data_IF_170108994829
#
_entry.id   IF_170108994829
#
_cell.length_a   1.000
_cell.length_b   1.000
_cell.length_c   1.000
_cell.angle_alpha   90.00
_cell.angle_beta   90.00
_cell.angle_gamma   90.00
#
_symmetry.space_group_name_H-M   'P 1'
#
loop_
_entity.id
_entity.type
_entity.pdbx_description
1 polymer ?
#
# COMPACT_ATOMS: atom_id res chain seq x y z
N UNK A 1 -18.57 -28.02 -51.38
CA UNK A 1 -18.98 -26.80 -52.56
C UNK A 1 -20.39 -25.96 -52.10
N UNK A 2 -20.30 -25.30 -51.46
CA UNK A 2 -19.89 -23.90 -51.85
C UNK A 2 -20.23 -22.32 -51.23
N UNK A 3 -19.45 -21.70 -50.85
CA UNK A 3 -19.64 -19.92 -50.55
C UNK A 3 -20.55 -19.56 -50.12
N UNK A 4 -20.61 -18.70 -48.91
CA UNK A 4 -20.57 -17.54 -48.87
C UNK A 4 -21.24 -16.35 -49.40
N UNK A 5 -21.41 -15.30 -48.46
CA UNK A 5 -21.33 -13.60 -48.22
C UNK A 5 -23.03 -13.63 -48.80
N UNK A 6 -23.76 -12.53 -47.67
CA UNK A 6 -23.79 -11.20 -47.49
C UNK A 6 -24.47 -10.57 -46.24
N UNK A 7 -23.54 -9.45 -45.67
CA UNK A 7 -24.37 -8.59 -44.48
C UNK A 7 -25.35 -8.19 -44.67
N UNK A 8 -25.73 -7.94 -43.19
CA UNK A 8 -26.79 -6.73 -42.55
C UNK A 8 -25.97 -5.84 -41.77
N UNK A 9 -24.69 -5.31 -41.79
CA UNK A 9 -24.47 -4.57 -40.71
C UNK A 9 -25.93 -3.28 -41.04
N UNK A 10 -26.28 -2.69 -39.74
CA UNK A 10 -26.95 -1.50 -39.56
C UNK A 10 -27.69 -1.42 -38.41
N UNK A 11 -26.81 -1.38 -37.27
CA UNK A 11 -27.16 -0.60 -35.58
C UNK A 11 -26.52 0.27 -35.58
N UNK A 12 -27.09 1.85 -36.09
CA UNK A 12 -26.42 3.30 -35.75
C UNK A 12 -26.09 3.35 -35.17
N UNK A 13 -24.69 4.14 -34.05
CA UNK A 13 -23.62 4.60 -33.63
C UNK A 13 -25.01 5.48 -32.66
N UNK A 14 -25.64 5.70 -31.86
CA UNK A 14 -26.20 6.34 -31.06
C UNK A 14 -25.04 6.74 -30.42
N UNK A 15 -24.29 8.11 -30.78
CA UNK A 15 -23.43 9.17 -30.10
C UNK A 15 -23.99 9.99 -29.12
N UNK A 16 -24.11 9.18 -28.00
CA UNK A 16 -24.74 9.87 -26.57
C UNK A 16 -23.35 10.95 -26.60
N UNK A 17 -24.02 12.15 -26.64
CA UNK A 17 -23.58 13.80 -25.37
C UNK A 17 -22.35 13.39 -24.31
N UNK A 18 -21.26 14.49 -25.50
CA UNK A 18 -20.36 14.15 -24.94
C UNK A 18 -19.42 14.16 -24.01
N UNK A 19 -19.29 13.12 -23.76
CA UNK A 19 -17.57 13.04 -23.43
C UNK A 19 -16.35 13.71 -23.18
N UNK A 20 -16.27 14.24 -22.32
CA UNK A 20 -15.12 15.63 -22.50
C UNK A 20 -13.74 14.50 -22.58
N UNK A 21 -13.03 14.69 -23.25
CA UNK A 21 -11.94 14.32 -23.34
C UNK A 21 -10.78 14.38 -22.47
N UNK A 22 -10.27 13.72 -21.75
CA UNK A 22 -9.28 14.19 -20.77
C UNK A 22 -8.23 15.34 -21.35
N UNK A 23 -8.36 15.83 -20.37
CA UNK A 23 -6.61 17.05 -20.74
C UNK A 23 -5.64 16.50 -20.39
N UNK A 24 -4.92 16.86 -21.47
CA UNK A 24 -3.19 15.94 -21.21
C UNK A 24 -2.59 17.29 -21.36
N UNK A 25 -2.92 18.46 -20.18
CA UNK A 25 -2.35 19.22 -19.78
C UNK A 25 -0.86 19.53 -19.19
N UNK A 26 -0.96 17.78 -18.57
CA UNK A 26 0.22 17.91 -17.52
C UNK A 26 1.46 16.72 -18.41
N UNK A 27 0.88 15.50 -19.18
CA UNK A 27 2.03 15.25 -20.38
C UNK A 27 2.54 15.54 -21.07
N UNK A 28 1.85 16.95 -21.21
CA UNK A 28 2.23 17.86 -22.47
C UNK A 28 3.24 18.71 -21.82
N UNK A 29 3.48 19.29 -20.71
CA UNK A 29 4.55 19.84 -19.80
C UNK A 29 5.67 19.33 -20.03
N UNK A 30 6.81 20.66 -20.40
CA UNK A 30 8.15 20.24 -20.87
C UNK A 30 8.89 21.15 -19.50
N UNK A 31 8.44 21.40 -18.57
CA UNK A 31 9.06 22.33 -17.76
C UNK A 31 8.31 22.39 -16.34
N UNK A 32 9.22 22.77 -15.30
CA UNK A 32 8.61 23.16 -14.11
C UNK A 32 7.15 24.22 -14.10
N UNK A 33 7.62 25.23 -14.80
CA UNK A 33 6.91 26.74 -14.97
C UNK A 33 5.25 26.02 -15.66
N UNK A 34 5.61 25.16 -16.63
CA UNK A 34 4.15 24.91 -17.75
C UNK A 34 3.54 24.04 -16.50
N UNK A 35 4.35 22.98 -15.95
CA UNK A 35 3.64 22.07 -14.90
C UNK A 35 2.54 22.69 -14.06
N UNK A 36 3.42 23.69 -13.31
CA UNK A 36 2.85 24.54 -11.86
C UNK A 36 1.64 25.25 -12.70
N UNK A 37 1.91 25.85 -14.32
CA UNK A 37 0.47 26.83 -14.91
C UNK A 37 -0.47 25.89 -15.00
N UNK A 38 -0.18 24.22 -15.60
CA UNK A 38 -1.30 24.03 -15.55
C UNK A 38 -2.10 23.69 -14.75
N UNK A 39 -1.98 23.73 -13.06
CA UNK A 39 -2.74 23.37 -12.16
C UNK A 39 -3.33 24.79 -12.07
N UNK A 40 -2.98 25.55 -12.34
CA UNK A 40 -4.11 27.07 -12.59
C UNK A 40 -5.05 26.89 -13.69
N UNK A 41 -4.48 26.57 -14.84
CA UNK A 41 -5.28 26.43 -15.93
C UNK A 41 -6.11 25.56 -15.53
N UNK A 42 -6.47 24.30 -15.12
CA UNK A 42 -7.33 23.32 -14.94
C UNK A 42 -7.99 23.85 -13.73
N UNK A 43 -7.69 24.34 -12.65
CA UNK A 43 -8.75 24.72 -11.88
C UNK A 43 -9.75 26.42 -12.37
N UNK A 44 -8.96 26.75 -13.21
CA UNK A 44 -9.90 28.03 -13.88
C UNK A 44 -10.76 27.80 -15.15
N UNK A 45 -10.37 26.05 -15.63
CA UNK A 45 -11.42 25.31 -16.45
C UNK A 45 -12.37 24.78 -15.57
N UNK A 46 -12.27 24.60 -14.39
CA UNK A 46 -13.49 24.06 -13.65
C UNK A 46 -13.41 22.33 -13.62
N UNK A 47 -12.57 22.36 -13.79
CA UNK A 47 -12.11 20.62 -13.86
C UNK A 47 -11.27 20.05 -12.76
N UNK A 48 -10.42 21.05 -12.03
CA UNK A 48 -9.88 20.40 -10.73
C UNK A 48 -10.04 21.18 -9.63
N UNK A 49 -10.49 21.03 -8.66
CA UNK A 49 -10.97 21.35 -7.13
C UNK A 49 -9.69 22.18 -6.97
N UNK A 50 -10.16 23.50 -6.24
CA UNK A 50 -9.01 24.37 -5.36
C UNK A 50 -8.62 23.51 -4.18
N UNK A 51 -9.08 22.40 -3.71
CA UNK A 51 -8.39 22.15 -2.86
C UNK A 51 -7.34 20.66 -3.23
N UNK A 52 -7.51 19.97 -4.21
CA UNK A 52 -6.85 19.48 -4.61
C UNK A 52 -5.89 19.60 -5.51
N UNK A 53 -6.32 20.73 -6.19
CA UNK A 53 -5.08 21.96 -6.97
C UNK A 53 -4.07 22.07 -5.67
N UNK A 54 -4.52 22.59 -4.40
CA UNK A 54 -3.59 22.73 -3.28
C UNK A 54 -2.56 21.87 -3.01
N UNK A 55 -3.12 20.59 -3.01
CA UNK A 55 -2.50 19.55 -2.54
C UNK A 55 -1.20 18.88 -3.57
N UNK A 56 -2.08 19.34 -5.23
CA UNK A 56 -1.07 18.91 -6.49
C UNK A 56 0.36 19.83 -5.92
N UNK A 57 0.43 21.26 -5.57
CA UNK A 57 1.52 22.22 -5.79
C UNK A 57 2.30 21.84 -4.51
N UNK A 58 1.51 21.37 -3.08
CA UNK A 58 2.36 21.10 -2.22
C UNK A 58 3.12 19.94 -2.52
N UNK A 59 2.23 18.73 -2.89
CA UNK A 59 3.04 17.09 -3.03
C UNK A 59 4.27 17.62 -4.72
N UNK A 60 4.21 18.12 -5.47
CA UNK A 60 5.14 18.72 -6.25
C UNK A 60 6.43 19.09 -5.22
N UNK A 61 6.02 20.13 -4.69
CA UNK A 61 7.26 20.93 -3.99
C UNK A 61 7.71 20.20 -3.26
N UNK A 62 7.48 18.69 -2.32
CA UNK A 62 8.08 17.98 -1.48
C UNK A 62 8.37 17.03 -2.09
N UNK A 63 7.60 16.47 -2.80
CA UNK A 63 8.56 15.34 -3.91
C UNK A 63 9.92 15.41 -4.93
N UNK A 64 9.65 17.08 -5.59
CA UNK A 64 10.68 17.72 -6.14
C UNK A 64 12.25 17.69 -4.85
N UNK A 65 11.44 18.26 -4.12
CA UNK A 65 12.72 18.58 -2.80
C UNK A 65 13.58 17.13 -2.34
N UNK A 66 12.72 16.36 -1.67
CA UNK A 66 12.57 14.98 -1.55
C UNK A 66 14.03 14.56 -2.81
N UNK A 67 13.36 13.93 -3.78
CA UNK A 67 14.15 13.72 -5.26
C UNK A 67 15.83 14.61 -5.11
N UNK A 68 15.46 15.80 -4.87
CA UNK A 68 16.92 16.62 -5.18
C UNK A 68 18.12 16.53 -3.67
N UNK A 69 17.01 15.79 -2.70
CA UNK A 69 17.80 15.29 -1.23
C UNK A 69 18.60 14.59 -2.07
N UNK A 70 18.29 13.85 -2.87
CA UNK A 70 19.17 12.31 -3.05
C UNK A 70 20.22 12.22 -3.76
N UNK A 71 20.34 13.43 -4.19
CA UNK A 71 21.75 13.83 -4.63
C UNK A 71 21.96 13.19 -6.45
N UNK A 72 20.80 12.45 -6.78
CA UNK A 72 20.35 12.20 -8.07
C UNK A 72 21.02 12.98 -9.11
N UNK A 73 21.85 12.54 -10.38
CA UNK A 73 21.86 13.61 -11.28
C UNK A 73 21.04 13.89 -12.09
N UNK A 74 20.36 13.13 -12.09
CA UNK A 74 19.02 12.87 -13.15
C UNK A 74 17.58 13.96 -12.13
N UNK A 75 18.18 14.55 -11.23
CA UNK A 75 16.50 14.45 -10.44
C UNK A 75 15.75 15.69 -10.97
N UNK A 76 16.22 16.55 -11.87
CA UNK A 76 15.37 17.38 -12.52
C UNK A 76 14.55 16.43 -13.63
N UNK A 77 14.96 15.48 -13.93
CA UNK A 77 14.09 14.21 -15.21
C UNK A 77 13.27 13.89 -14.80
N UNK A 78 13.30 13.23 -13.87
CA UNK A 78 12.86 12.41 -12.18
C UNK A 78 11.68 13.04 -12.29
N UNK A 79 12.05 13.95 -11.55
CA UNK A 79 10.68 15.13 -11.39
C UNK A 79 9.30 15.41 -11.93
N UNK A 80 10.39 16.10 -13.36
CA UNK A 80 9.15 16.28 -14.33
C UNK A 80 8.79 15.47 -15.03
N UNK A 81 9.24 13.83 -14.99
CA UNK A 81 8.73 13.02 -15.49
C UNK A 81 7.45 12.20 -14.97
N UNK A 82 7.63 12.67 -13.47
CA UNK A 82 7.32 11.09 -12.41
C UNK A 82 6.14 12.27 -12.02
N UNK A 83 6.20 14.10 -11.82
CA UNK A 83 4.81 14.49 -11.42
C UNK A 83 4.01 14.79 -12.59
N UNK A 84 4.96 14.97 -13.60
CA UNK A 84 3.57 15.05 -15.05
C UNK A 84 2.79 13.64 -15.36
N UNK A 85 3.14 12.69 -14.65
CA UNK A 85 2.56 11.50 -14.78
C UNK A 85 1.37 11.79 -13.70
N UNK A 86 1.98 11.78 -12.72
CA UNK A 86 1.19 11.64 -11.27
C UNK A 86 0.27 12.77 -11.51
N UNK A 87 0.41 13.64 -11.76
CA UNK A 87 -0.89 15.02 -12.04
C UNK A 87 -2.13 15.10 -12.84
N UNK A 88 -1.16 14.38 -13.81
CA UNK A 88 -2.00 14.02 -15.21
C UNK A 88 -3.47 12.84 -14.81
N UNK A 89 -2.65 11.93 -14.19
CA UNK A 89 -3.45 10.68 -13.98
C UNK A 89 -4.18 10.88 -11.86
N UNK A 90 -4.16 11.67 -11.29
CA UNK A 90 -4.99 12.68 -10.66
C UNK A 90 -6.10 13.62 -11.15
N UNK A 91 -5.96 14.06 -11.91
CA UNK A 91 -6.82 14.65 -12.96
C UNK A 91 -8.07 14.10 -13.58
N UNK A 92 -7.18 12.80 -14.44
CA UNK A 92 -8.20 11.65 -14.57
C UNK A 92 -9.06 11.41 -14.03
N UNK A 93 -8.81 10.95 -12.83
CA UNK A 93 -9.23 10.39 -11.55
C UNK A 93 -10.29 12.01 -11.20
N UNK A 94 -10.06 12.70 -10.87
CA UNK A 94 -11.07 13.91 -10.49
C UNK A 94 -12.19 14.07 -11.61
N UNK A 95 -11.50 13.97 -13.04
CA UNK A 95 -12.70 13.98 -14.02
C UNK A 95 -13.53 12.96 -14.15
N UNK A 96 -13.20 11.34 -13.43
CA UNK A 96 -13.81 10.41 -14.26
C UNK A 96 -13.49 9.52 -12.80
N UNK A 97 -14.06 9.79 -11.40
CA UNK A 97 -13.64 9.31 -10.22
C UNK A 97 -13.70 7.41 -10.63
N UNK A 98 -12.65 6.65 -9.73
CA UNK A 98 -12.47 5.18 -10.43
C UNK A 98 -13.26 4.50 -8.57
N UNK A 99 -13.94 3.99 -9.02
CA UNK A 99 -14.76 3.28 -8.29
C UNK A 99 -14.21 1.68 -7.87
N UNK A 100 -13.59 1.83 -6.44
CA UNK A 100 -12.68 0.96 -5.88
C UNK A 100 -13.97 -0.70 -5.60
N UNK A 101 -13.78 -1.77 -6.39
CA UNK A 101 -14.57 -2.89 -5.95
C UNK A 101 -14.11 -3.35 -4.29
N UNK A 102 -14.75 -4.03 -4.30
CA UNK A 102 -14.39 -5.12 -2.60
C UNK A 102 -13.32 -5.82 -2.75
N UNK A 103 -12.57 -6.75 -4.03
CA UNK A 103 -11.65 -7.15 -4.26
C UNK A 103 -11.30 -6.42 -5.58
N UNK A 104 -10.26 -5.50 -5.88
CA UNK A 104 -9.54 -4.57 -6.48
C UNK A 104 -8.37 -5.38 -7.09
N UNK A 105 -7.90 -5.58 -8.12
CA UNK A 105 -7.12 -6.02 -8.82
C UNK A 105 -6.57 -5.01 -9.45
N UNK A 106 -4.30 -5.02 -9.46
CA UNK A 106 -4.01 -4.15 -10.13
C UNK A 106 -4.03 -3.82 -11.13
N UNK A 107 -4.52 -2.84 -11.72
CA UNK A 107 -4.75 -2.18 -13.17
C UNK A 107 -3.35 -1.90 -13.50
N UNK A 108 -3.05 -2.96 -14.71
CA UNK A 108 -1.88 -2.82 -15.64
C UNK A 108 -2.02 -2.58 -16.99
N UNK A 109 -2.77 -2.37 -17.83
CA UNK A 109 -3.48 -2.15 -18.84
C UNK A 109 -4.50 -1.17 -18.98
N UNK A 110 -4.55 -0.28 -20.13
CA UNK A 110 -3.71 0.21 -20.68
C UNK A 110 -2.27 1.50 -20.17
N UNK A 111 -2.80 1.59 -18.91
CA UNK A 111 -1.70 2.38 -17.90
C UNK A 111 -1.15 1.90 -16.87
N UNK A 112 -0.13 1.23 -16.85
CA UNK A 112 0.47 0.37 -15.77
C UNK A 112 0.52 1.18 -14.52
N UNK A 113 -0.48 1.03 -13.98
CA UNK A 113 -0.49 2.02 -12.42
C UNK A 113 0.55 0.95 -11.64
N UNK A 114 0.64 0.01 -11.47
CA UNK A 114 1.33 -0.94 -10.83
C UNK A 114 3.01 -0.23 -10.80
N UNK A 115 3.49 -0.22 -12.61
CA UNK A 115 5.10 0.38 -12.43
C UNK A 115 4.92 1.85 -11.97
N UNK A 116 4.06 2.73 -12.72
CA UNK A 116 3.56 4.16 -12.17
C UNK A 116 3.87 4.32 -10.72
N UNK A 117 3.40 3.50 -10.24
CA UNK A 117 3.87 3.18 -8.23
C UNK A 117 5.19 3.11 -7.96
N UNK A 118 5.16 2.06 -8.62
CA UNK A 118 6.82 1.72 -8.58
C UNK A 118 7.94 3.10 -9.04
N UNK A 119 7.68 3.54 -9.81
CA UNK A 119 8.59 4.73 -10.78
C UNK A 119 8.74 5.61 -9.71
N UNK A 120 7.47 6.14 -8.87
CA UNK A 120 7.02 7.54 -8.07
C UNK A 120 7.98 6.95 -6.85
N UNK A 121 7.79 6.13 -6.58
CA UNK A 121 8.24 6.03 -5.15
C UNK A 121 9.64 5.33 -5.22
N UNK A 122 10.30 4.76 -5.83
CA UNK A 122 11.80 4.39 -6.07
C UNK A 122 12.67 5.67 -5.85
N UNK A 123 12.95 6.63 -6.15
CA UNK A 123 13.58 7.62 -5.93
C UNK A 123 14.08 8.68 -5.01
N UNK A 124 12.88 7.94 -3.63
CA UNK A 124 12.60 8.37 -2.07
C UNK A 124 13.81 7.60 -1.17
N UNK A 125 13.95 6.38 -1.82
CA UNK A 125 14.10 5.07 -0.89
C UNK A 125 15.78 5.40 -1.37
N UNK A 126 16.40 5.55 -0.22
CA UNK A 126 17.92 5.16 -0.33
C UNK A 126 18.26 4.18 0.18
N UNK A 127 18.31 3.31 -1.05
CA UNK A 127 18.76 1.44 -1.22
C UNK A 127 20.28 1.58 -0.61
N UNK A 128 20.86 2.36 -0.23
CA UNK A 128 22.05 2.41 0.26
C UNK A 128 22.11 2.16 1.72
N UNK A 129 21.45 2.59 2.18
CA UNK A 129 20.94 2.52 3.66
C UNK A 129 19.61 2.01 3.93
N UNK A 130 19.07 1.06 2.97
CA UNK A 130 18.02 0.43 3.27
C UNK A 130 18.42 -1.36 3.30
N UNK A 131 17.52 -1.87 4.00
CA UNK A 131 18.00 -3.31 4.80
C UNK A 131 16.69 -4.53 4.97
N UNK A 132 16.94 -5.55 4.17
CA UNK A 132 15.62 -6.21 3.85
C UNK A 132 16.41 -7.61 5.01
N UNK A 133 15.58 -7.96 5.98
CA UNK A 133 15.55 -8.86 7.23
C UNK A 133 14.96 -10.12 6.70
N UNK A 134 15.83 -11.54 6.91
CA UNK A 134 15.46 -12.58 6.66
C UNK A 134 15.16 -13.10 5.19
N UNK A 135 15.94 -12.34 4.07
CA UNK A 135 15.28 -12.81 2.85
C UNK A 135 14.92 -14.12 2.33
N UNK A 136 15.54 -15.40 2.69
CA UNK A 136 15.39 -16.89 2.95
C UNK A 136 13.63 -16.84 3.26
N UNK A 137 13.46 -16.14 3.99
CA UNK A 137 11.87 -16.46 4.56
C UNK A 137 11.06 -16.10 3.52
N UNK A 138 11.09 -15.53 2.57
CA UNK A 138 10.72 -14.92 1.63
C UNK A 138 10.66 -16.18 0.13
N UNK A 139 11.32 -16.78 0.14
CA UNK A 139 11.65 -18.06 -0.83
C UNK A 139 10.91 -19.29 0.09
N UNK A 140 10.74 -19.73 0.80
CA UNK A 140 9.98 -20.41 1.97
C UNK A 140 8.33 -19.89 1.12
N UNK A 141 7.79 -18.90 2.34
CA UNK A 141 7.26 -18.13 1.82
C UNK A 141 6.56 -18.51 -0.16
N UNK A 142 7.58 -18.59 -0.70
CA UNK A 142 6.96 -18.20 -2.78
C UNK A 142 6.66 -20.14 -2.25
N UNK A 143 7.39 -20.65 -1.73
CA UNK A 143 7.44 -22.27 -1.95
C UNK A 143 6.20 -22.36 -1.47
N UNK A 144 5.36 -22.20 -0.27
CA UNK A 144 4.56 -22.17 0.13
C UNK A 144 3.06 -22.15 -0.63
N UNK A 145 3.09 -20.83 -0.81
CA UNK A 145 2.36 -20.74 -2.26
C UNK A 145 2.30 -21.31 -3.52
N UNK A 146 3.43 -22.09 -4.10
CA UNK A 146 3.29 -22.71 -4.96
C UNK A 146 2.83 -24.03 -4.90
N UNK A 147 2.76 -24.76 -3.54
CA UNK A 147 2.06 -25.73 -2.56
C UNK A 147 0.26 -25.84 -2.70
N UNK A 148 -0.24 -23.89 -3.09
CA UNK A 148 -1.42 -23.69 -3.19
C UNK A 148 -2.03 -23.33 -1.87
N UNK A 149 -0.71 -23.04 -1.04
CA UNK A 149 -1.08 -22.52 0.44
C UNK A 149 -1.23 -20.72 0.52
N UNK A 150 -2.18 -20.97 1.21
CA UNK A 150 -2.15 -19.17 1.19
C UNK A 150 -1.51 -18.63 2.73
N UNK A 151 -1.05 -17.46 2.69
CA UNK A 151 -0.16 -16.81 3.69
C UNK A 151 -0.85 -15.46 3.78
N UNK A 152 -0.76 -15.08 5.18
CA UNK A 152 -1.38 -13.91 5.64
C UNK A 152 0.16 -13.07 6.16
N UNK A 153 0.59 -11.82 6.27
CA UNK A 153 1.47 -11.23 6.73
C UNK A 153 0.79 -10.29 7.76
N UNK A 154 1.10 -10.14 8.79
CA UNK A 154 0.51 -9.52 10.34
C UNK A 154 1.23 -8.49 9.75
N UNK A 155 1.46 -7.18 10.04
CA UNK A 155 2.54 -6.22 10.02
C UNK A 155 1.91 -5.18 10.54
N UNK A 156 3.09 -4.04 11.03
CA UNK A 156 2.57 -2.58 10.99
C UNK A 156 2.95 -1.80 9.99
N UNK A 157 2.26 -0.74 9.88
CA UNK A 157 2.05 -0.14 8.70
C UNK A 157 2.63 1.32 8.94
N UNK A 158 3.08 2.64 8.31
CA UNK A 158 3.80 3.34 8.91
C UNK A 158 3.36 4.40 7.43
N UNK A 159 3.32 4.47 6.33
CA UNK A 159 2.65 5.17 5.55
C UNK A 159 1.99 4.50 4.35
N UNK A 160 1.33 5.52 3.47
CA UNK A 160 0.72 5.28 2.52
C UNK A 160 1.18 4.45 1.21
N UNK A 161 2.80 4.61 1.20
CA UNK A 161 3.59 4.07 0.02
C UNK A 161 3.99 2.40 0.70
N UNK A 162 3.40 2.20 1.78
CA UNK A 162 4.37 0.55 2.49
C UNK A 162 3.61 0.05 1.09
N UNK A 163 2.59 -0.81 0.63
CA UNK A 163 2.93 -1.00 -0.64
C UNK A 163 3.93 -1.30 -1.21
N UNK A 164 4.16 0.25 -1.93
CA UNK A 164 5.34 0.35 -2.71
C UNK A 164 6.80 -0.19 -2.41
N UNK A 165 6.93 0.57 -0.97
CA UNK A 165 8.46 -0.07 -0.48
C UNK A 165 8.38 -1.08 -0.54
N UNK A 166 7.53 -1.76 0.19
CA UNK A 166 7.35 -3.77 0.27
C UNK A 166 7.94 -3.93 -1.28
N UNK A 167 7.06 -4.04 -1.92
CA UNK A 167 7.60 -4.30 -3.74
C UNK A 167 8.72 -3.91 -3.90
N UNK A 168 9.28 -2.90 -3.80
CA UNK A 168 11.10 -2.47 -4.42
C UNK A 168 11.97 -2.92 -3.24
N UNK A 169 11.54 -3.25 -2.34
CA UNK A 169 12.37 -4.14 -1.19
C UNK A 169 12.78 -5.22 -1.77
N UNK A 170 11.66 -6.34 -2.27
CA UNK A 170 12.02 -7.22 -3.17
C UNK A 170 11.72 -7.79 -4.48
N UNK A 171 11.44 -6.89 -5.08
CA UNK A 171 11.12 -6.80 -6.82
C UNK A 171 12.81 -7.56 -6.88
N UNK A 172 13.78 -7.78 -6.72
CA UNK A 172 15.17 -8.75 -7.38
C UNK A 172 14.93 -9.83 -7.08
N UNK A 173 15.00 -10.12 -5.77
CA UNK A 173 14.22 -11.81 -5.11
C UNK A 173 13.20 -12.08 -5.07
N UNK A 174 12.07 -11.88 -5.23
CA UNK A 174 10.57 -12.22 -4.63
C UNK A 174 10.02 -11.42 -5.50
N UNK A 175 10.26 -11.52 -6.86
CA UNK A 175 9.02 -10.83 -8.02
C UNK A 175 7.76 -10.95 -7.84
N UNK A 176 7.39 -11.97 -7.66
CA UNK A 176 6.31 -12.85 -7.63
C UNK A 176 5.50 -12.37 -6.23
N UNK A 177 6.26 -12.29 -5.49
CA UNK A 177 5.94 -11.50 -4.06
C UNK A 177 5.35 -9.89 -4.24
N UNK A 178 6.27 -9.26 -4.76
CA UNK A 178 6.14 -7.69 -5.11
C UNK A 178 4.93 -7.52 -5.71
N UNK A 179 4.66 -8.22 -6.94
CA UNK A 179 3.74 -7.77 -8.02
C UNK A 179 2.33 -8.53 -7.54
N UNK A 180 2.43 -9.45 -6.92
CA UNK A 180 0.96 -10.61 -6.35
C UNK A 180 0.07 -10.47 -5.01
N UNK A 181 1.30 -9.68 -4.03
CA UNK A 181 0.21 -9.45 -2.70
C UNK A 181 -0.78 -8.69 -2.80
N UNK A 182 -1.61 -8.69 -2.35
CA UNK A 182 -3.15 -8.25 -1.29
C UNK A 182 -3.33 -7.77 -0.90
N UNK A 183 -3.05 -6.58 -0.56
CA UNK A 183 -2.99 -5.68 0.87
C UNK A 183 -4.84 -5.15 1.14
N UNK A 184 -4.94 -5.24 2.46
CA UNK A 184 -6.02 -5.10 2.64
C UNK A 184 -5.99 -3.83 3.35
N UNK A 185 -6.69 -2.76 2.55
CA UNK A 185 -6.73 -1.03 2.37
C UNK A 185 -8.00 -0.51 3.21
N UNK A 186 -7.58 -0.01 3.60
CA UNK A 186 -8.59 1.08 4.31
C UNK A 186 -9.18 2.73 3.85
N UNK A 187 -10.15 3.25 3.72
CA UNK A 187 -10.81 3.88 3.01
C UNK A 187 -10.35 5.27 2.34
N UNK A 188 -9.67 5.67 3.11
CA UNK A 188 -8.76 7.28 3.14
C UNK A 188 -7.82 6.45 1.04
N UNK A 189 -7.09 6.01 1.34
CA UNK A 189 -6.21 5.59 -0.01
C UNK A 189 -7.75 5.37 -1.34
N UNK A 190 -8.38 5.04 -0.75
CA UNK A 190 -9.23 4.63 -2.18
C UNK A 190 -10.35 5.95 -2.38
N UNK A 191 -10.52 6.33 -1.46
CA UNK A 191 -10.86 8.24 -1.45
C UNK A 191 -10.38 9.42 -2.10
N UNK A 192 -9.30 9.44 -1.45
CA UNK A 192 -8.34 10.57 -1.56
C UNK A 192 -7.62 10.78 -3.07
N UNK A 193 -8.18 12.05 -4.45
CA UNK A 193 -7.70 11.83 -5.47
C UNK A 193 -6.34 11.82 -5.55
N UNK A 194 -5.78 12.22 -4.58
CA UNK A 194 -3.88 12.31 -4.78
C UNK A 194 -3.14 10.81 -4.07
N UNK A 195 -4.46 10.08 -3.85
CA UNK A 195 -3.53 8.60 -3.46
C UNK A 195 -4.26 7.30 -4.16
N UNK A 196 -5.34 8.15 -4.73
CA UNK A 196 -6.48 6.78 -5.52
C UNK A 196 -5.53 6.45 -7.34
N UNK A 197 -4.77 7.34 -8.15
CA UNK A 197 -3.65 6.53 -8.69
C UNK A 197 -2.61 5.50 -8.71
N UNK A 198 -2.21 5.92 -6.85
CA UNK A 198 -1.20 4.58 -6.46
C UNK A 198 -1.57 3.64 -6.20
N UNK A 199 -3.12 3.38 -5.41
CA UNK A 199 -4.14 2.63 -4.89
C UNK A 199 -4.27 1.69 -6.30
N UNK A 200 -4.83 2.47 -7.66
CA UNK A 200 -5.15 1.52 -8.47
C UNK A 200 -4.23 0.88 -9.11
N UNK A 201 -2.92 1.13 -8.96
CA UNK A 201 -1.66 -0.13 -9.25
C UNK A 201 -1.17 -1.37 -8.68
N UNK A 202 -2.27 -1.47 -7.24
CA UNK A 202 -2.55 -2.62 -6.20
C UNK A 202 -3.48 -3.82 -6.10
N UNK A 203 -3.28 -4.67 -5.68
CA UNK A 203 -3.97 -5.37 -5.67
C UNK A 203 -4.42 -5.11 -4.18
N UNK A 204 -6.13 -5.20 -4.03
CA UNK A 204 -6.49 -4.55 -2.66
C UNK A 204 -7.84 -5.66 -2.38
N UNK A 205 -7.99 -5.60 -1.01
CA UNK A 205 -9.50 -6.13 -0.39
C UNK A 205 -9.74 -4.41 -0.03
N UNK A 206 -10.84 -3.75 -0.07
CA UNK A 206 -11.19 -2.52 0.09
C UNK A 206 -12.38 -2.57 1.59
N UNK A 207 -11.81 -2.25 2.53
CA UNK A 207 -12.31 -1.89 3.91
C UNK A 207 -12.55 -0.53 4.79
N UNK A 208 -13.51 0.04 4.88
CA UNK A 208 -13.58 0.64 6.19
C UNK A 208 -12.94 0.51 7.23
N UNK A 209 -12.17 1.81 7.92
CA UNK A 209 -11.45 1.16 9.14
C UNK A 209 -12.09 1.59 10.49
N UNK A 210 -12.29 0.59 11.27
CA UNK A 210 -13.24 0.70 12.95
C UNK A 210 -12.90 2.20 13.26
N UNK A 211 -11.38 2.49 12.93
CA UNK A 211 -11.15 4.15 13.50
C UNK A 211 -12.10 5.15 13.11
N UNK A 212 -12.57 4.61 12.07
CA UNK A 212 -13.30 5.95 11.10
C UNK A 212 -14.87 5.35 10.48
N UNK A 213 -15.42 4.52 11.41
CA UNK A 213 -16.69 3.55 11.26
C UNK A 213 -17.94 4.81 11.28
N UNK A 214 -17.55 5.44 12.76
CA UNK A 214 -19.03 6.29 13.30
C UNK A 214 -18.53 7.63 13.51
N UNK A 215 -17.68 7.85 12.50
CA UNK A 215 -17.04 9.35 12.01
C UNK A 215 -17.96 10.50 11.53
N UNK A 216 -19.15 9.78 10.42
CA UNK A 216 -20.23 10.27 9.81
C UNK A 216 -21.41 9.09 10.43
N UNK A 217 -22.01 8.95 11.30
CA UNK A 217 -23.04 8.16 12.13
C UNK A 217 -24.02 7.34 11.18
N UNK A 218 -24.47 8.10 10.09
CA UNK A 218 -25.40 8.11 8.87
C UNK A 218 -24.85 7.01 8.18
N UNK A 219 -23.31 6.77 7.79
CA UNK A 219 -22.58 5.97 6.67
C UNK A 219 -22.07 4.79 7.23
N UNK A 220 -22.08 4.50 8.74
CA UNK A 220 -21.87 3.30 9.54
C UNK A 220 -22.75 2.08 9.16
N UNK A 221 -24.00 2.01 8.89
CA UNK A 221 -24.32 1.13 8.46
C UNK A 221 -23.98 0.82 7.13
N UNK A 222 -24.17 1.38 5.93
CA UNK A 222 -23.77 1.37 4.58
C UNK A 222 -21.64 0.86 4.87
N UNK A 223 -20.75 1.78 5.97
CA UNK A 223 -19.39 0.97 5.76
C UNK A 223 -19.43 -0.57 6.71
N UNK A 224 -20.27 -1.14 7.02
CA UNK A 224 -20.54 -2.23 7.73
C UNK A 224 -21.14 -3.30 6.49
N UNK A 225 -21.83 -2.96 6.29
CA UNK A 225 -22.02 -3.83 5.03
C UNK A 225 -21.15 -3.73 3.74
N UNK A 226 -20.51 -2.85 3.03
CA UNK A 226 -19.24 -2.82 2.72
C UNK A 226 -18.10 -3.83 2.87
N UNK A 227 -17.88 -3.48 4.63
CA UNK A 227 -16.48 -4.31 5.15
C UNK A 227 -17.46 -5.89 5.00
N UNK A 228 -18.39 -6.07 4.69
CA UNK A 228 -19.74 -7.54 5.14
C UNK A 228 -18.74 -8.34 3.78
N UNK A 229 -18.84 -7.32 2.82
CA UNK A 229 -18.85 -7.75 0.96
C UNK A 229 -17.30 -8.46 0.69
N UNK A 230 -16.43 -7.71 1.45
CA UNK A 230 -14.81 -7.23 1.24
C UNK A 230 -14.44 -8.67 1.67
N UNK A 231 -15.26 -9.06 3.52
CA UNK A 231 -14.83 -9.75 3.69
C UNK A 231 -15.36 -11.28 3.47
N UNK A 232 -15.88 -11.15 2.61
CA UNK A 232 -16.89 -12.59 1.89
C UNK A 232 -16.09 -13.04 0.35
N UNK A 233 -15.49 -11.59 -0.05
CA UNK A 233 -14.35 -11.84 -1.29
C UNK A 233 -13.06 -12.59 -0.70
N UNK A 234 -12.29 -11.86 0.44
CA UNK A 234 -11.52 -12.38 0.91
C UNK A 234 -11.58 -13.93 1.29
N UNK A 235 -12.55 -14.52 1.39
CA UNK A 235 -12.87 -15.79 1.87
C UNK A 235 -12.77 -16.69 0.61
N UNK A 236 -13.48 -15.76 -0.12
CA UNK A 236 -13.61 -16.89 -1.59
C UNK A 236 -11.75 -16.72 -2.16
N UNK A 237 -11.51 -16.07 -2.06
CA UNK A 237 -9.60 -16.00 -2.77
C UNK A 237 -9.26 -16.82 -1.86
N UNK A 238 -9.17 -17.04 -0.20
CA UNK A 238 -8.58 -18.38 0.50
C UNK A 238 -9.34 -19.30 0.25
N UNK A 239 -10.49 -19.66 -0.73
CA UNK A 239 -11.00 -20.93 -0.78
C UNK A 239 -9.90 -21.47 -2.09
N UNK A 240 -9.91 -20.59 -2.97
CA UNK A 240 -9.08 -20.81 -4.27
C UNK A 240 -7.66 -21.28 -3.88
N UNK A 241 -6.74 -20.91 -2.86
CA UNK A 241 -5.82 -21.01 -2.20
C UNK A 241 -4.65 -20.11 -3.30
N UNK A 242 -3.27 -19.97 -2.72
CA UNK A 242 -2.07 -19.33 -3.23
C UNK A 242 -2.57 -17.90 -3.13
N UNK A 243 -3.06 -17.68 -1.84
CA UNK A 243 -3.17 -16.33 -1.72
C UNK A 243 -2.03 -15.74 -0.80
N UNK A 244 -1.49 -14.79 -1.34
CA UNK A 244 -0.28 -13.54 -0.52
C UNK A 244 -1.53 -12.31 -0.12
N UNK A 245 -1.70 -12.16 1.25
CA UNK A 245 -2.45 -11.02 1.88
C UNK A 245 -1.50 -10.68 3.10
N UNK A 246 -1.76 -8.88 2.71
CA UNK A 246 -0.75 -8.30 3.99
C UNK A 246 -1.86 -7.33 4.95
N UNK A 247 -1.93 -7.50 6.05
CA UNK A 247 -2.80 -6.54 6.59
C UNK A 247 -2.31 -5.95 7.70
N UNK A 248 -2.45 -4.73 8.36
CA UNK A 248 -2.22 -3.99 9.61
C UNK A 248 -3.28 -4.13 10.38
N UNK A 249 -3.18 -4.93 11.49
CA UNK A 249 -4.07 -4.95 12.52
C UNK A 249 -4.60 -3.99 13.21
N UNK A 250 -3.29 -2.95 13.78
CA UNK A 250 -3.48 -1.63 14.23
C UNK A 250 -5.06 -0.98 13.30
N UNK A 251 -5.04 -0.81 12.74
CA UNK A 251 -6.10 -0.30 11.77
C UNK A 251 -5.54 1.07 11.03
N UNK A 252 -4.28 1.78 11.30
CA UNK A 252 -3.99 2.54 10.94
C UNK A 252 -2.00 2.77 11.00
N UNK A 253 -2.10 3.46 10.31
CA UNK A 253 -0.18 4.30 10.40
C UNK A 253 0.34 4.07 11.69
N UNK A 254 1.61 4.02 11.89
CA UNK A 254 2.24 4.27 13.20
C UNK A 254 2.37 5.88 13.87
N UNK A 255 2.51 6.04 14.74
CA UNK A 255 2.45 7.78 15.33
C UNK A 255 3.56 7.58 15.94
N UNK A 256 4.15 8.94 16.32
CA UNK A 256 5.49 9.00 16.90
C UNK A 256 4.95 9.24 18.51
N UNK A 257 5.41 8.79 19.35
CA UNK A 257 5.16 9.17 20.78
C UNK A 257 5.28 10.49 21.22
N UNK A 258 3.95 11.00 21.92
CA UNK A 258 3.88 12.46 21.99
C UNK A 258 4.83 13.21 22.90
N UNK A 259 5.52 12.69 23.82
CA UNK A 259 6.54 13.23 24.45
C UNK A 259 7.86 12.76 24.27
N UNK A 260 8.41 11.74 23.33
CA UNK A 260 9.75 10.99 23.58
C UNK A 260 9.65 11.49 21.80
N UNK A 261 8.96 11.31 20.96
CA UNK A 261 8.78 11.47 19.38
C UNK A 261 9.53 10.14 19.17
N UNK A 262 9.59 9.23 19.54
CA UNK A 262 9.81 7.49 19.09
C UNK A 262 8.77 7.26 18.53
N UNK A 263 9.38 6.74 17.09
CA UNK A 263 8.37 6.03 16.26
C UNK A 263 8.65 4.28 16.86
N UNK A 264 7.04 3.47 17.11
CA UNK A 264 7.22 1.99 17.42
C UNK A 264 6.25 1.84 16.60
N UNK A 265 5.72 0.28 15.97
CA UNK A 265 4.80 -0.22 15.71
C UNK A 265 3.29 -0.20 16.23
N UNK A 266 2.38 0.08 16.17
CA UNK A 266 1.23 0.74 17.20
C UNK A 266 0.60 -0.40 17.35
N UNK A 267 -0.43 -0.46 18.54
CA UNK A 267 -0.96 -2.00 19.06
C UNK A 267 -1.71 -2.45 17.88
N UNK A 268 -1.73 -3.55 18.10
CA UNK A 268 -2.53 -4.83 16.79
C UNK A 268 -4.07 -4.79 17.61
N UNK A 269 -5.08 -5.13 17.19
CA UNK A 269 -6.27 -5.11 17.58
C UNK A 269 -6.67 -6.79 17.34
N UNK A 270 -6.81 -7.26 18.49
CA UNK A 270 -6.86 -8.84 18.53
C UNK A 270 -7.82 -9.18 18.01
N UNK A 271 -8.65 -8.91 17.85
CA UNK A 271 -10.00 -9.17 17.18
C UNK A 271 -9.87 -8.88 15.36
N UNK A 272 -9.09 -8.20 15.15
CA UNK A 272 -8.56 -8.28 13.60
C UNK A 272 -7.95 -9.31 13.30
N UNK A 273 -6.73 -9.43 14.35
CA UNK A 273 -6.04 -10.86 14.07
C UNK A 273 -6.74 -12.12 14.39
N UNK A 274 -7.86 -12.33 15.16
CA UNK A 274 -8.57 -13.42 15.35
C UNK A 274 -9.29 -13.57 14.08
N UNK A 275 -9.91 -12.37 13.08
CA UNK A 275 -10.93 -12.61 12.38
C UNK A 275 -9.88 -13.24 11.35
N UNK A 276 -8.34 -12.77 10.74
CA UNK A 276 -7.89 -13.80 9.94
C UNK A 276 -7.95 -15.04 10.02
N UNK A 277 -7.18 -15.31 11.63
CA UNK A 277 -7.44 -16.85 12.08
C UNK A 277 -8.51 -17.40 11.63
N UNK A 278 -10.17 -17.47 12.00
CA UNK A 278 -11.20 -17.46 11.94
C UNK A 278 -11.54 -17.83 10.23
N UNK A 279 -11.04 -16.90 9.18
CA UNK A 279 -11.21 -17.10 7.74
C UNK A 279 -10.07 -17.85 7.63
N UNK A 280 -8.72 -18.55 7.95
CA UNK A 280 -7.65 -19.07 8.17
C UNK A 280 -8.43 -21.22 8.16
N UNK A 281 -9.17 -20.90 9.17
CA UNK A 281 -10.03 -22.25 9.45
C UNK A 281 -10.63 -22.69 8.24
N UNK A 282 -11.25 -21.82 7.87
CA UNK A 282 -12.63 -21.98 6.98
C UNK A 282 -12.24 -22.01 5.37
N UNK A 283 -10.73 -21.86 4.80
CA UNK A 283 -10.56 -21.33 3.99
C UNK A 283 -10.26 -22.86 2.95
N UNK A 284 -10.14 -23.96 3.68
CA UNK A 284 -9.65 -25.25 3.15
C UNK A 284 -8.48 -25.58 3.02
N UNK A 285 -8.00 -24.77 1.51
CA UNK A 285 -5.80 -24.46 1.40
C UNK A 285 -5.60 -24.30 3.21
N UNK A 286 -4.36 -24.59 3.01
CA UNK A 286 -3.94 -24.13 4.47
C UNK A 286 -3.12 -23.00 4.29
N UNK A 287 -3.24 -22.19 5.79
CA UNK A 287 -3.09 -20.95 5.81
C UNK A 287 -1.89 -20.50 6.56
N UNK A 288 -0.81 -19.89 6.00
CA UNK A 288 0.90 -19.55 7.41
C UNK A 288 0.48 -17.88 7.64
N UNK A 289 0.79 -18.04 8.97
CA UNK A 289 0.89 -16.27 9.63
C UNK A 289 2.18 -15.82 10.04
N UNK A 290 2.80 -15.19 9.09
CA UNK A 290 4.48 -14.16 9.18
C UNK A 290 3.89 -12.95 9.98
N UNK A 291 4.76 -12.56 10.99
CA UNK A 291 5.33 -11.43 11.52
C UNK A 291 6.11 -10.58 10.45
N UNK A 292 5.48 -9.63 9.95
CA UNK A 292 6.63 -8.63 9.20
C UNK A 292 6.49 -7.09 10.00
N UNK A 293 7.59 -6.58 9.60
CA UNK A 293 7.80 -5.22 10.24
C UNK A 293 8.32 -4.16 9.22
N UNK A 294 7.79 -3.74 8.43
CA UNK A 294 8.09 -2.30 8.21
C UNK A 294 8.52 -0.83 8.66
N UNK A 295 9.81 -0.72 8.46
CA UNK A 295 10.37 1.05 8.66
C UNK A 295 10.34 1.70 7.41
N UNK A 296 9.37 2.67 7.55
CA UNK A 296 9.59 3.58 5.87
C UNK A 296 9.24 5.09 6.74
N UNK A 297 8.54 5.19 7.66
CA UNK A 297 7.73 6.66 7.88
C UNK A 297 8.68 8.08 7.41
N UNK A 298 9.66 8.03 7.62
CA UNK A 298 10.65 8.77 6.76
C UNK A 298 10.23 9.30 5.85
N UNK A 299 9.70 8.21 4.55
CA UNK A 299 9.60 8.68 3.38
C UNK A 299 8.22 9.25 3.20
N UNK A 300 7.29 9.26 3.87
CA UNK A 300 6.32 9.63 4.10
C UNK A 300 5.39 9.67 4.81
N UNK A 301 5.82 10.11 6.22
CA UNK A 301 5.32 10.22 7.63
C UNK A 301 3.34 10.91 7.62
N UNK A 302 2.96 9.87 8.49
CA UNK A 302 1.70 10.22 8.80
C UNK A 302 1.94 12.03 9.35
N UNK A 303 0.45 12.80 9.25
CA UNK A 303 0.74 13.61 10.41
C UNK A 303 0.53 13.47 11.82
N UNK A 304 1.21 14.13 12.53
CA UNK A 304 1.71 13.58 13.93
C UNK A 304 -0.23 13.13 14.98
N UNK A 305 -0.97 13.84 14.27
CA UNK A 305 -2.52 13.24 14.99
C UNK A 305 -2.87 12.59 14.12
N UNK A 306 -4.36 11.74 14.09
CA UNK A 306 -5.00 11.76 13.45
C UNK A 306 -5.83 12.65 12.66
N UNK A 307 -6.12 12.74 11.62
CA UNK A 307 -6.89 14.01 11.10
C UNK A 307 -8.12 13.55 10.54
N UNK A 308 -9.26 13.76 10.73
CA UNK A 308 -10.50 13.65 10.39
C UNK A 308 -10.96 14.20 9.18
N UNK A 309 -10.48 14.80 8.47
CA UNK A 309 -10.45 15.71 6.81
C UNK A 309 -9.67 15.02 5.91
N UNK A 310 -10.11 14.51 4.88
CA UNK A 310 -9.35 14.10 3.55
C UNK A 310 -8.60 15.09 3.26
N UNK A 311 -7.12 14.96 2.94
CA UNK A 311 -6.43 16.25 2.07
C UNK A 311 -5.48 16.22 3.62
N UNK A 312 -4.54 15.08 4.23
CA UNK A 312 -3.63 15.52 4.98
C UNK A 312 -2.31 16.28 4.32
N UNK A 313 -1.30 17.15 5.24
CA UNK A 313 -0.10 17.26 4.49
C UNK A 313 0.57 16.30 4.17
N UNK A 314 0.81 16.34 3.13
CA UNK A 314 1.95 15.29 2.39
C UNK A 314 3.18 15.96 2.95
N UNK A 315 4.14 15.45 3.57
CA UNK A 315 5.33 15.42 3.52
C UNK A 315 6.29 14.19 3.10
N UNK A 316 7.11 14.71 1.77
CA UNK A 316 7.92 13.76 1.07
C UNK A 316 9.33 14.13 1.79
N UNK A 317 9.97 12.35 1.71
CA UNK A 317 11.33 13.08 1.89
C UNK A 317 12.33 11.64 1.34
N UNK A 318 13.43 11.78 0.75
CA UNK A 318 14.48 10.93 0.93
C UNK A 318 15.51 10.22 1.72
N UNK A 319 15.03 8.97 1.92
CA UNK A 319 15.58 7.95 3.77
C UNK A 319 15.69 6.68 3.27
N UNK A 320 16.32 5.82 4.02
CA UNK A 320 16.43 4.04 4.36
C UNK A 320 15.11 3.60 4.53
N UNK A 321 14.88 2.65 4.31
CA UNK A 321 13.73 1.97 4.42
C UNK A 321 14.21 0.21 5.25
N UNK A 322 13.57 -0.39 5.59
CA UNK A 322 13.62 -1.62 6.37
C UNK A 322 12.39 -2.43 6.18
N UNK A 323 12.60 -3.79 5.86
CA UNK A 323 11.46 -4.88 5.51
C UNK A 323 11.70 -5.70 6.30
N UNK A 324 11.45 -6.75 7.00
CA UNK A 324 11.92 -7.84 8.02
C UNK A 324 10.58 -8.17 8.21
N UNK A 325 10.86 -9.82 7.48
CA UNK A 325 9.82 -11.29 7.93
C UNK A 325 10.33 -12.21 8.91
N UNK A 326 9.90 -12.46 10.05
CA UNK A 326 10.22 -13.62 10.88
C UNK A 326 9.26 -14.73 10.66
N UNK A 327 9.66 -16.09 11.40
CA UNK A 327 9.17 -17.14 11.21
C UNK A 327 7.65 -17.44 11.28
N UNK A 328 6.77 -18.29 10.92
CA UNK A 328 5.32 -18.50 11.17
C UNK A 328 5.11 -18.47 12.71
N UNK A 329 4.09 -18.12 13.20
CA UNK A 329 3.88 -17.94 14.43
C UNK A 329 2.31 -19.00 14.68
N UNK A 330 2.07 -20.25 14.73
CA UNK A 330 1.20 -21.34 15.06
C UNK A 330 0.21 -20.57 16.22
N UNK A 331 -1.15 -20.38 15.91
CA UNK A 331 -1.89 -20.13 16.54
C UNK A 331 -2.37 -21.27 17.86
N UNK A 332 -2.13 -22.49 17.23
CA UNK A 332 -2.49 -23.93 17.63
C UNK A 332 -1.33 -24.26 18.88
N UNK A 333 0.23 -23.50 18.49
CA UNK A 333 1.39 -23.90 19.22
C UNK A 333 1.25 -22.82 20.40
N UNK A 334 0.73 -21.76 20.08
CA UNK A 334 0.82 -20.74 20.73
C UNK A 334 -0.79 -20.87 22.42
N UNK A 335 -1.75 -21.58 21.54
CA UNK A 335 -3.20 -21.76 22.20
C UNK A 335 -2.80 -22.68 22.83
N UNK A 336 -2.12 -23.80 22.80
CA UNK A 336 -2.26 -25.19 23.70
C UNK A 336 -1.86 -24.98 24.96
N UNK A 337 -1.18 -23.61 25.71
CA UNK A 337 -0.89 -23.65 27.08
C UNK A 337 -2.27 -22.43 27.56
N UNK A 338 -3.16 -22.14 27.07
CA UNK A 338 -3.94 -21.21 27.68
C UNK A 338 -5.52 -22.43 27.50
N UNK A 339 -6.37 -22.16 28.72
CA UNK A 339 -7.23 -22.71 28.91
C UNK A 339 -8.94 -22.14 28.03
N UNK A 340 -8.50 -20.86 28.24
CA UNK A 340 -9.68 -19.93 27.88
C UNK A 340 -9.03 -19.31 26.26
N UNK A 341 -10.30 -19.91 25.56
CA UNK A 341 -10.05 -19.00 23.91
C UNK A 341 -10.07 -17.60 23.85
N UNK A 342 -10.16 -16.70 24.89
CA UNK A 342 -10.33 -15.20 24.85
C UNK A 342 -8.67 -15.07 25.20
N UNK A 343 -8.04 -15.51 26.38
CA UNK A 343 -6.22 -15.67 26.38
C UNK A 343 -5.58 -16.37 25.69
N UNK A 344 -5.91 -17.23 24.95
CA UNK A 344 -5.82 -17.70 23.60
C UNK A 344 -5.35 -16.62 22.37
N UNK A 345 -6.28 -16.38 22.59
CA UNK A 345 -6.76 -14.99 21.24
C UNK A 345 -5.54 -13.97 21.76
N UNK A 346 -5.53 -13.05 22.67
CA UNK A 346 -5.07 -12.19 23.39
C UNK A 346 -3.32 -12.38 23.34
N UNK A 347 -2.93 -13.46 23.51
CA UNK A 347 -1.58 -14.35 23.39
C UNK A 347 -1.12 -14.70 22.15
N UNK A 348 -1.90 -14.65 21.11
CA UNK A 348 -1.70 -15.02 19.89
C UNK A 348 -1.33 -13.60 19.56
N UNK A 349 -2.32 -12.60 19.21
CA UNK A 349 -2.34 -11.78 19.21
C UNK A 349 -0.79 -10.89 19.38
N UNK A 350 -0.96 -10.76 20.75
CA UNK A 350 0.80 -10.24 21.42
C UNK A 350 1.89 -10.63 20.85
N UNK A 351 2.43 -12.44 20.64
CA UNK A 351 3.32 -12.68 20.00
C UNK A 351 3.62 -12.80 18.59
N UNK A 352 2.30 -12.05 18.10
CA UNK A 352 2.30 -11.70 16.66
C UNK A 352 3.18 -10.22 16.99
N UNK A 353 2.41 -9.47 17.53
CA UNK A 353 3.10 -8.29 17.66
C UNK A 353 4.14 -7.85 18.22
N UNK A 354 5.09 -8.35 19.24
CA UNK A 354 6.25 -8.64 20.29
C UNK A 354 6.81 -8.93 19.15
N UNK A 355 7.15 -10.22 18.11
CA UNK A 355 7.61 -10.47 16.96
C UNK A 355 7.99 -9.24 15.93
N UNK A 356 7.27 -8.97 15.70
CA UNK A 356 7.42 -7.30 14.67
C UNK A 356 8.12 -6.15 15.25
N UNK A 357 7.70 -5.77 16.56
CA UNK A 357 8.37 -5.38 17.45
C UNK A 357 10.12 -5.47 17.65
N UNK A 358 10.35 -6.78 17.67
CA UNK A 358 11.43 -7.18 17.79
C UNK A 358 12.30 -6.67 16.14
N UNK A 359 11.79 -7.09 15.56
CA UNK A 359 11.73 -6.83 13.94
C UNK A 359 12.16 -5.62 13.83
N UNK A 360 11.17 -4.99 14.41
CA UNK A 360 11.50 -3.26 13.82
C UNK A 360 12.42 -2.84 14.73
N UNK A 361 13.13 -2.80 15.75
CA UNK A 361 14.11 -2.55 16.51
C UNK A 361 15.37 -2.75 15.74
N UNK A 362 15.55 -4.07 14.90
CA UNK A 362 16.78 -4.40 14.09
C UNK A 362 16.99 -3.69 12.97
N UNK A 363 15.74 -3.43 12.57
CA UNK A 363 15.44 -2.41 11.51
C UNK A 363 15.98 -0.86 11.45
N UNK A 364 15.66 -0.39 12.42
CA UNK A 364 15.59 0.94 13.14
C UNK A 364 17.14 0.80 13.59
N UNK A 365 17.82 -0.09 14.29
CA UNK A 365 19.23 -0.18 14.58
C UNK A 365 19.93 -0.44 13.65
N UNK A 366 19.72 -0.71 12.22
CA UNK A 366 20.24 -0.83 11.08
C UNK A 366 20.69 0.46 10.52
N UNK A 367 19.01 1.82 10.32
CA UNK A 367 18.89 2.65 9.49
C UNK A 367 18.98 3.76 10.28
N UNK A 368 18.10 3.70 11.57
CA UNK A 368 18.97 5.21 12.15
C UNK A 368 20.53 5.24 13.26
N UNK A 369 20.14 3.89 13.56
CA UNK A 369 21.06 3.13 14.65
C UNK A 369 22.26 3.48 13.77
N UNK A 370 22.11 3.83 12.32
CA UNK A 370 23.74 3.98 11.42
C UNK A 370 24.30 2.61 11.86
N UNK A 371 23.82 1.50 11.73
CA UNK A 371 24.48 0.40 12.51
C UNK A 371 24.85 -0.82 10.93
N UNK A 372 23.63 -0.15 10.19
CA UNK A 372 23.94 -1.39 8.76
C UNK A 372 23.53 -2.61 9.00
N UNK A 373 24.43 -3.74 8.00
CA UNK A 373 24.04 -5.41 8.84
C UNK A 373 24.89 -5.57 9.65
N UNK A 374 25.58 -5.09 10.78
CA UNK A 374 25.77 -5.43 12.22
C UNK A 374 24.80 -4.65 13.15
N UNK A 375 23.53 -4.45 12.70
CA UNK A 375 22.32 -4.44 13.68
C UNK A 375 21.99 -6.28 13.75
N UNK A 376 22.53 -6.95 12.59
CA UNK A 376 21.78 -8.26 12.47
C UNK A 376 22.00 -9.03 14.14
N UNK A 377 20.63 -9.46 14.39
CA UNK A 377 20.72 -10.57 15.46
C UNK A 377 20.80 -12.06 14.99
N UNK A 378 20.78 -13.01 16.08
CA UNK A 378 20.19 -14.49 15.59
C UNK A 378 19.13 -14.73 14.94
N UNK A 379 18.04 -13.84 15.79
CA UNK A 379 16.33 -13.46 14.94
C UNK A 379 16.42 -13.12 13.77
N UNK A 380 17.37 -11.98 13.29
CA UNK A 380 16.61 -11.17 12.70
C UNK A 380 18.38 -11.02 11.30
N UNK A 381 18.69 -11.53 10.37
CA UNK A 381 19.55 -11.56 9.27
C UNK A 381 19.68 -10.40 8.11
N UNK A 382 20.15 -9.72 8.62
CA UNK A 382 19.79 -8.29 7.45
C UNK A 382 20.66 -8.79 6.13
N UNK A 383 19.78 -8.14 5.22
CA UNK A 383 20.93 -7.95 4.12
C UNK A 383 20.20 -6.78 2.57
N UNK A 384 20.79 -6.42 1.74
CA UNK A 384 20.99 -5.92 0.86
C UNK A 384 20.62 -6.12 -0.74
N UNK A 385 19.48 -7.24 -1.23
CA UNK A 385 19.49 -7.83 -2.10
C UNK A 385 19.31 -7.06 -3.74
N UNK A 386 19.86 -5.61 -3.42
CA UNK A 386 20.03 -4.96 -4.49
C UNK A 386 20.72 -4.60 -5.39
N UNK A 387 22.09 -5.21 -4.26
CA UNK A 387 23.42 -5.07 -4.25
C UNK A 387 23.86 -5.77 -5.23
#
# INVERSE_FOLDING_TARGET
MAELVKDKESIAASNSEGEVEHSRTFVDARTEQELLHGIRKEVEAGRLPPNVAAGMEVLYQNYRNAVFQSGDPRADETVLSNMAVALDRVLLDVEAPYDFAPYHKALREPFDYYMFGQNYIRPLIDFTNSYVGNVPIFYEIEEKLKQGHNVVLISNHQSEADPAVIALSLERTNPHIAENMTYVAGDRVLTDPLCKPFSMGRNLICVYSKKHMDDVPDLAEMKRKANTRSLKEMALLLRGGSQMIWIAPSGGRDRPDTHTGEWNPAPFDSSAVDNIRRLAEHSGPPVHVYPLALLCHDIMPPPPRVEKEIGEKRVVSFHGTGLSVAPEISIREVGATYKNSEEAKEAYSLALYDSVIEQYNVLKSAIHGKKGLGASTSSVSLSQPWN
#
